data_IF_155941175278
#
_entry.id   IF_155941175278
#
_cell.length_a   1.000
_cell.length_b   1.000
_cell.length_c   1.000
_cell.angle_alpha   90.00
_cell.angle_beta   90.00
_cell.angle_gamma   90.00
#
_symmetry.space_group_name_H-M   'P 1'
#
loop_
_entity.id
_entity.type
_entity.pdbx_description
1 polymer ?
#
# COMPACT_ATOMS: atom_id res chain seq x y z
N UNK A 1 -7.80 9.43 -15.77
CA UNK A 1 -6.84 8.67 -16.72
C UNK A 1 -6.42 6.84 -16.07
N UNK A 2 -7.06 6.35 -16.53
CA UNK A 2 -6.74 4.95 -15.97
C UNK A 2 -5.39 4.45 -16.70
N UNK A 3 -4.79 4.16 -15.86
CA UNK A 3 -3.34 3.39 -16.32
C UNK A 3 -2.82 2.38 -16.84
N UNK A 4 -1.82 2.36 -18.40
CA UNK A 4 -1.73 1.15 -18.60
C UNK A 4 -1.75 0.23 -17.41
N UNK A 5 -0.70 0.32 -16.51
CA UNK A 5 -0.91 -1.08 -15.85
C UNK A 5 -2.21 -1.45 -15.49
N UNK A 6 -3.71 -0.53 -14.84
CA UNK A 6 -4.49 -1.24 -14.66
C UNK A 6 -5.35 -2.06 -15.47
N UNK A 7 -4.65 -1.99 -16.48
CA UNK A 7 -5.68 -2.30 -17.62
C UNK A 7 -5.18 -3.77 -17.90
N UNK A 8 -3.29 -3.82 -17.97
CA UNK A 8 -3.17 -4.66 -17.39
C UNK A 8 -3.09 -6.59 -16.67
N UNK A 9 -3.26 -5.54 -15.35
CA UNK A 9 -3.64 -6.33 -14.11
C UNK A 9 -5.12 -6.65 -14.09
N UNK A 10 -6.39 -6.17 -14.89
CA UNK A 10 -7.74 -6.63 -14.90
C UNK A 10 -7.66 -7.70 -16.28
N UNK A 11 -6.66 -7.56 -17.44
CA UNK A 11 -6.92 -8.81 -18.37
C UNK A 11 -6.06 -9.67 -17.71
N UNK A 12 -5.12 -9.58 -16.67
CA UNK A 12 -3.98 -10.87 -16.17
C UNK A 12 -5.22 -11.25 -15.05
N UNK A 13 -6.26 -11.04 -14.42
CA UNK A 13 -6.65 -11.51 -13.10
C UNK A 13 -8.30 -12.06 -14.06
N UNK A 14 -8.62 -11.60 -15.03
CA UNK A 14 -9.67 -12.28 -16.01
C UNK A 14 -8.99 -13.62 -16.65
N UNK A 15 -7.66 -13.41 -16.66
CA UNK A 15 -7.42 -14.57 -17.37
C UNK A 15 -6.64 -15.64 -16.41
N UNK A 16 -6.38 -15.22 -15.39
CA UNK A 16 -6.31 -16.03 -13.93
C UNK A 16 -7.49 -16.76 -13.22
N UNK A 17 -8.78 -16.00 -13.61
CA UNK A 17 -10.02 -16.37 -12.99
C UNK A 17 -10.11 -17.10 -14.24
N UNK A 18 -10.27 -17.38 -15.37
CA UNK A 18 -10.40 -18.47 -16.79
C UNK A 18 -9.87 -19.42 -16.52
N UNK A 19 -8.31 -19.88 -15.91
CA UNK A 19 -7.50 -20.61 -15.61
C UNK A 19 -7.80 -21.52 -14.17
N UNK A 20 -8.62 -20.53 -13.22
CA UNK A 20 -9.14 -21.06 -12.09
C UNK A 20 -10.60 -22.25 -12.14
N UNK A 21 -11.29 -21.41 -13.37
CA UNK A 21 -12.27 -21.94 -13.93
C UNK A 21 -12.48 -23.42 -14.59
N UNK A 22 -11.20 -23.61 -14.41
CA UNK A 22 -10.70 -25.66 -14.92
C UNK A 22 -10.63 -26.47 -13.70
N UNK A 23 -11.40 -26.17 -12.82
CA UNK A 23 -11.64 -26.92 -11.59
C UNK A 23 -10.12 -26.68 -10.72
N UNK A 24 -9.13 -26.44 -10.94
CA UNK A 24 -7.58 -26.79 -10.34
C UNK A 24 -8.28 -25.93 -8.71
N UNK A 25 -8.37 -26.66 -7.82
CA UNK A 25 -8.35 -25.97 -6.13
C UNK A 25 -7.11 -25.44 -6.22
N UNK A 26 -7.41 -23.93 -5.86
CA UNK A 26 -5.82 -23.12 -5.53
C UNK A 26 -5.67 -22.73 -3.98
N UNK A 27 -4.62 -22.63 -3.46
CA UNK A 27 -4.53 -22.46 -1.77
C UNK A 27 -5.20 -21.52 -1.67
N UNK A 28 -6.09 -20.21 -2.14
CA UNK A 28 -6.71 -19.27 -1.63
C UNK A 28 -7.84 -20.15 -1.07
N UNK A 29 -8.50 -20.86 -2.15
CA UNK A 29 -9.86 -21.71 -2.10
C UNK A 29 -9.89 -22.38 -1.16
N UNK A 30 -8.66 -22.83 -0.64
CA UNK A 30 -8.55 -24.35 0.79
C UNK A 30 -8.17 -23.51 1.75
N UNK A 31 -7.52 -22.11 1.95
CA UNK A 31 -7.60 -21.31 2.66
C UNK A 31 -8.61 -20.25 3.20
N UNK A 32 -9.32 -20.11 2.65
CA UNK A 32 -10.83 -19.91 2.33
C UNK A 32 -11.74 -20.67 3.27
N UNK A 33 -12.10 -22.30 2.79
CA UNK A 33 -12.42 -23.33 3.19
C UNK A 33 -12.37 -23.06 4.79
N UNK A 34 -11.05 -23.43 4.87
CA UNK A 34 -10.46 -23.86 6.26
C UNK A 34 -10.98 -22.37 6.97
N UNK A 35 -10.61 -21.50 7.00
CA UNK A 35 -11.04 -19.91 7.80
C UNK A 35 -12.52 -19.87 7.95
N UNK A 36 -13.46 -20.58 6.81
CA UNK A 36 -15.09 -20.26 6.68
C UNK A 36 -15.39 -21.31 7.96
N UNK A 37 -15.06 -22.58 7.88
CA UNK A 37 -15.12 -23.70 9.27
C UNK A 37 -14.71 -23.75 10.13
N UNK A 38 -13.13 -22.89 10.39
CA UNK A 38 -13.36 -22.21 11.46
C UNK A 38 -13.99 -21.28 12.34
N UNK A 39 -14.81 -20.57 11.60
CA UNK A 39 -15.56 -19.41 12.15
C UNK A 39 -17.04 -20.13 12.34
N UNK A 40 -17.26 -20.92 11.63
CA UNK A 40 -18.91 -21.50 11.73
C UNK A 40 -18.19 -22.47 13.31
N UNK A 41 -16.86 -23.16 13.22
CA UNK A 41 -16.73 -23.84 14.96
C UNK A 41 -16.76 -22.80 15.94
N UNK A 42 -16.38 -22.01 15.94
CA UNK A 42 -16.26 -20.93 16.87
C UNK A 42 -17.45 -20.00 17.60
N UNK A 43 -18.73 -19.84 16.00
CA UNK A 43 -19.48 -19.29 16.26
C UNK A 43 -21.06 -19.81 16.25
N UNK A 44 -21.06 -21.27 16.40
CA UNK A 44 -22.45 -22.33 15.44
C UNK A 44 -23.07 -21.64 15.36
N UNK A 45 -23.59 -20.77 16.00
CA UNK A 45 -25.02 -19.84 16.09
C UNK A 45 -25.48 -18.29 15.74
N UNK A 46 -24.24 -18.07 14.88
CA UNK A 46 -24.17 -16.37 14.32
C UNK A 46 -23.75 -17.03 12.84
N UNK A 47 -24.32 -16.07 11.94
CA UNK A 47 -23.99 -15.64 10.36
C UNK A 47 -22.69 -15.17 9.72
N UNK A 48 -22.33 -15.74 9.24
CA UNK A 48 -20.97 -15.77 8.30
C UNK A 48 -20.95 -14.66 7.40
N UNK A 49 -20.93 -13.29 7.19
CA UNK A 49 -21.09 -12.67 5.76
C UNK A 49 -19.92 -12.03 5.50
N UNK A 50 -20.01 -13.19 3.97
CA UNK A 50 -18.99 -12.43 2.86
C UNK A 50 -19.22 -11.89 1.98
N UNK A 51 -18.10 -10.66 1.86
CA UNK A 51 -18.13 -9.63 0.85
C UNK A 51 -17.01 -10.19 -0.17
N UNK A 52 -17.29 -10.23 -1.61
CA UNK A 52 -16.26 -10.69 -2.69
C UNK A 52 -16.89 -9.97 -3.92
N UNK A 53 -15.15 -9.71 -4.49
CA UNK A 53 -15.06 -8.76 -5.47
C UNK A 53 -14.16 -9.36 -6.60
N UNK A 54 -14.47 -9.24 -7.80
CA UNK A 54 -14.01 -9.46 -8.86
C UNK A 54 -13.70 -11.71 -8.71
N UNK A 55 -12.53 -11.50 -8.98
CA UNK A 55 -11.91 -12.75 -8.84
C UNK A 55 -12.06 -13.33 -7.07
N UNK A 56 -12.67 -12.82 -6.14
CA UNK A 56 -12.92 -13.20 -4.83
C UNK A 56 -14.32 -13.49 -4.91
N UNK A 57 -15.07 -13.12 -6.03
CA UNK A 57 -16.57 -13.85 -6.03
C UNK A 57 -16.10 -15.35 -6.36
N UNK A 58 -15.08 -15.64 -7.85
CA UNK A 58 -15.21 -17.09 -7.98
C UNK A 58 -14.19 -17.88 -7.14
N UNK A 59 -13.58 -17.57 -6.45
CA UNK A 59 -12.72 -17.71 -5.33
C UNK A 59 -13.58 -18.37 -4.05
N UNK A 60 -15.00 -17.61 -3.98
CA UNK A 60 -16.08 -17.96 -3.05
C UNK A 60 -16.47 -18.99 -3.50
N UNK A 61 -17.07 -18.94 -4.90
CA UNK A 61 -17.87 -20.18 -5.39
C UNK A 61 -17.17 -20.87 -5.48
N UNK A 62 -15.91 -21.55 -5.33
CA UNK A 62 -15.28 -22.84 -5.52
C UNK A 62 -14.82 -23.24 -4.30
N UNK A 63 -15.15 -22.58 -3.14
CA UNK A 63 -14.82 -22.78 -1.90
C UNK A 63 -16.28 -23.16 -1.42
N UNK A 64 -17.51 -22.59 -1.60
CA UNK A 64 -18.73 -22.88 -1.05
C UNK A 64 -19.16 -24.37 -1.77
N UNK A 65 -18.21 -24.65 -2.47
CA UNK A 65 -19.04 -26.49 -3.29
C UNK A 65 -18.14 -27.60 -2.26
N UNK A 66 -17.33 -26.67 -1.72
CA UNK A 66 -16.45 -27.72 -0.48
C UNK A 66 -16.83 -27.55 1.04
N UNK A 67 -18.24 -26.97 1.03
CA UNK A 67 -18.94 -26.96 2.23
C UNK A 67 -20.35 -27.62 2.39
N UNK A 68 -20.67 -28.16 3.15
CA UNK A 68 -21.47 -28.98 3.47
C UNK A 68 -23.09 -27.78 3.45
N UNK A 69 -24.11 -28.44 3.36
CA UNK A 69 -25.43 -27.83 3.16
C UNK A 69 -25.20 -27.17 4.60
N UNK A 70 -25.16 -27.52 5.74
CA UNK A 70 -25.75 -26.68 7.17
C UNK A 70 -24.37 -25.57 7.15
N UNK A 71 -23.37 -25.69 6.93
CA UNK A 71 -22.12 -24.69 6.92
C UNK A 71 -22.72 -23.54 6.06
N UNK A 72 -23.65 -23.92 4.52
CA UNK A 72 -23.75 -23.09 3.67
C UNK A 72 -25.03 -22.16 3.75
N UNK A 73 -26.04 -22.87 4.75
CA UNK A 73 -26.92 -21.64 5.53
C UNK A 73 -26.86 -20.74 6.34
N UNK A 74 -25.82 -20.83 7.16
CA UNK A 74 -25.05 -19.91 7.63
C UNK A 74 -24.33 -18.69 7.01
N UNK A 75 -24.38 -18.65 5.73
CA UNK A 75 -23.64 -17.84 4.80
C UNK A 75 -24.17 -16.90 4.59
N UNK A 76 -24.33 -15.78 4.90
CA UNK A 76 -24.43 -14.48 3.89
C UNK A 76 -23.23 -13.93 2.48
N UNK A 77 -24.21 -13.76 1.35
CA UNK A 77 -22.95 -13.71 0.47
C UNK A 77 -23.12 -12.53 -0.40
N UNK A 78 -22.56 -11.17 -0.17
CA UNK A 78 -22.47 -10.23 -1.56
C UNK A 78 -21.30 -10.25 -2.58
N UNK A 79 -21.19 -10.70 -3.35
CA UNK A 79 -20.75 -10.74 -4.50
C UNK A 79 -20.66 -9.45 -5.46
N UNK A 80 -19.75 -8.66 -5.64
CA UNK A 80 -19.57 -7.06 -6.31
C UNK A 80 -18.80 -7.27 -7.41
N UNK A 81 -19.36 -7.03 -8.79
CA UNK A 81 -18.56 -7.09 -9.93
C UNK A 81 -17.89 -9.01 -10.04
N UNK A 82 -18.44 -9.80 -10.22
CA UNK A 82 -18.13 -11.50 -9.58
C UNK A 82 -17.56 -11.80 -10.75
N UNK A 83 -16.63 -12.28 -10.65
CA UNK A 83 -15.76 -13.33 -11.27
C UNK A 83 -16.87 -14.56 -12.31
N UNK A 84 -17.71 -14.91 -11.12
CA UNK A 84 -18.68 -16.14 -11.16
C UNK A 84 -19.84 -15.64 -10.64
N UNK A 85 -21.06 -15.91 -10.63
CA UNK A 85 -22.12 -15.69 -10.03
C UNK A 85 -22.65 -16.67 -9.19
N UNK A 86 -22.68 -16.39 -8.08
CA UNK A 86 -23.14 -17.31 -6.62
C UNK A 86 -25.14 -17.36 -7.02
N UNK A 87 -25.22 -18.62 -6.47
CA UNK A 87 -26.74 -19.17 -6.74
C UNK A 87 -27.20 -20.09 -5.98
N UNK A 88 -28.70 -19.36 -4.96
CA UNK A 88 -28.88 -20.23 -4.29
C UNK A 88 -29.85 -21.96 -4.86
N UNK A 89 -29.29 -22.41 -4.31
CA UNK A 89 -29.78 -23.85 -5.21
C UNK A 89 -29.77 -24.48 -3.84
N UNK A 90 -30.67 -26.11 -3.84
CA UNK A 90 -30.77 -27.30 -2.92
C UNK A 90 -29.33 -27.37 -2.38
N UNK A 91 -28.45 -26.89 -3.30
CA UNK A 91 -26.95 -27.84 -3.10
C UNK A 91 -26.31 -26.82 -2.32
N UNK A 92 -27.06 -25.41 -2.48
CA UNK A 92 -26.02 -24.31 -1.74
C UNK A 92 -27.05 -23.33 -1.37
N UNK A 93 -27.84 -23.53 -0.08
CA UNK A 93 -29.11 -23.16 0.03
C UNK A 93 -28.58 -21.76 1.03
N UNK A 94 -28.30 -20.67 0.58
CA UNK A 94 -27.24 -19.42 1.16
C UNK A 94 -28.56 -18.71 2.19
N UNK A 95 -27.89 -18.53 3.27
CA UNK A 95 -28.95 -17.43 3.88
C UNK A 95 -29.37 -16.61 3.53
N UNK A 96 -28.68 -15.96 2.56
CA UNK A 96 -28.78 -14.80 1.68
C UNK A 96 -27.81 -14.72 0.75
N UNK A 97 -27.93 -14.32 -0.93
CA UNK A 97 -27.34 -14.05 -1.70
C UNK A 97 -27.41 -13.03 -2.26
N UNK A 98 -26.57 -12.55 -2.80
CA UNK A 98 -26.80 -10.74 -4.38
C UNK A 98 -25.29 -10.99 -4.49
N UNK A 99 -25.77 -10.36 -5.90
CA UNK A 99 -24.51 -10.46 -6.74
C UNK A 99 -24.52 -9.09 -7.43
N UNK A 100 -24.01 -8.20 -6.81
CA UNK A 100 -23.88 -7.10 -8.00
C UNK A 100 -23.19 -6.74 -9.21
N UNK A 101 -23.74 -6.15 -9.83
CA UNK A 101 -23.18 -6.17 -10.94
C UNK A 101 -23.46 -4.71 -11.77
N UNK A 102 -22.39 -3.76 -11.53
CA UNK A 102 -22.71 -2.79 -13.07
C UNK A 102 -22.83 -2.69 -14.37
N UNK A 103 -23.98 -2.13 -14.98
CA UNK A 103 -24.48 -2.71 -16.52
C UNK A 103 -23.19 -2.56 -17.11
N UNK A 104 -22.05 -1.63 -16.78
CA UNK A 104 -21.10 -1.18 -17.35
C UNK A 104 -19.86 -1.50 -17.11
N UNK A 105 -19.87 -2.40 -16.48
CA UNK A 105 -18.55 -3.01 -15.73
C UNK A 105 -18.24 -4.73 -17.05
N UNK A 106 -17.50 -4.56 -17.38
CA UNK A 106 -16.67 -5.33 -18.12
C UNK A 106 -17.04 -7.22 -17.49
N UNK A 107 -16.96 -7.29 -16.73
CA UNK A 107 -17.01 -8.57 -16.32
C UNK A 107 -18.34 -9.23 -16.65
N UNK A 108 -19.49 -8.86 -16.16
CA UNK A 108 -20.90 -8.88 -16.77
C UNK A 108 -20.50 -9.25 -18.10
N UNK A 109 -20.13 -9.53 -19.21
CA UNK A 109 -20.15 -10.28 -20.70
C UNK A 109 -19.80 -11.14 -20.43
N UNK A 110 -18.60 -11.24 -19.03
CA UNK A 110 -17.54 -12.67 -19.72
C UNK A 110 -18.45 -13.95 -18.12
N UNK A 111 -19.57 -13.30 -17.60
CA UNK A 111 -20.31 -13.97 -17.10
C UNK A 111 -21.71 -14.42 -17.41
N UNK A 112 -21.87 -15.61 -17.87
CA UNK A 112 -22.84 -15.84 -19.17
C UNK A 112 -24.42 -15.69 -17.68
N UNK A 113 -24.40 -16.16 -17.22
CA UNK A 113 -25.57 -16.39 -15.96
C UNK A 113 -25.50 -14.73 -15.49
N UNK A 114 -24.99 -13.85 -15.55
CA UNK A 114 -25.28 -12.44 -14.94
C UNK A 114 -25.61 -11.57 -16.50
N UNK A 115 -25.14 -11.79 -17.51
CA UNK A 115 -25.70 -11.51 -18.64
C UNK A 115 -27.00 -12.18 -19.01
N UNK A 116 -27.32 -12.99 -18.78
CA UNK A 116 -28.68 -13.67 -19.26
C UNK A 116 -29.44 -13.24 -17.77
N UNK A 117 -29.55 -12.74 -16.34
CA UNK A 117 -30.50 -11.90 -15.91
C UNK A 117 -30.47 -10.21 -16.19
N UNK A 118 -29.83 -9.97 -16.78
CA UNK A 118 -29.47 -8.69 -17.28
C UNK A 118 -30.59 -8.73 -18.29
N UNK A 119 -30.35 -9.41 -19.50
CA UNK A 119 -31.26 -9.68 -20.56
C UNK A 119 -33.06 -10.11 -20.25
N UNK A 120 -33.02 -11.25 -18.80
CA UNK A 120 -34.32 -11.41 -18.83
C UNK A 120 -35.34 -10.29 -18.36
N UNK A 121 -34.72 -8.70 -17.79
CA UNK A 121 -35.50 -7.80 -17.00
C UNK A 121 -35.39 -8.08 -15.35
N UNK A 122 -34.39 -8.34 -14.99
CA UNK A 122 -34.65 -8.29 -13.87
C UNK A 122 -35.35 -9.68 -12.96
N UNK A 123 -35.40 -10.53 -13.48
CA UNK A 123 -36.02 -11.56 -13.07
C UNK A 123 -35.59 -12.70 -12.13
N UNK A 124 -34.74 -12.36 -11.56
CA UNK A 124 -33.35 -13.14 -10.49
C UNK A 124 -33.48 -11.95 -9.28
N UNK A 125 -33.67 -12.49 -8.11
CA UNK A 125 -33.63 -11.88 -6.87
C UNK A 125 -32.23 -11.78 -6.59
N UNK A 126 -31.38 -12.41 -6.79
CA UNK A 126 -29.78 -12.73 -6.78
C UNK A 126 -29.62 -11.66 -7.69
N UNK A 127 -29.70 -11.09 -8.23
CA UNK A 127 -28.69 -10.27 -9.36
C UNK A 127 -29.31 -8.46 -8.96
N UNK A 128 -28.67 -7.94 -8.52
CA UNK A 128 -28.37 -6.57 -8.63
C UNK A 128 -27.72 -5.75 -9.58
N UNK A 129 -28.26 -4.99 -10.64
CA UNK A 129 -28.21 -4.35 -11.59
C UNK A 129 -27.51 -2.99 -11.22
N UNK A 130 -26.39 -2.19 -11.28
CA UNK A 130 -26.30 -0.62 -10.93
C UNK A 130 -25.89 -0.03 -12.05
N UNK A 131 -26.67 1.04 -12.32
CA UNK A 131 -25.75 1.66 -13.28
C UNK A 131 -24.78 2.64 -12.90
N UNK A 132 -24.00 2.90 -14.12
CA UNK A 132 -22.71 3.32 -13.94
C UNK A 132 -23.55 4.73 -13.37
N UNK A 133 -21.58 4.93 -12.41
CA UNK A 133 -21.79 6.66 -11.70
C UNK A 133 -20.71 7.14 -12.49
N UNK A 134 -19.36 6.59 -13.03
CA UNK A 134 -18.34 6.94 -13.91
C UNK A 134 -18.31 7.02 -15.55
N UNK A 135 -18.96 5.83 -16.01
CA UNK A 135 -19.01 5.83 -17.30
C UNK A 135 -18.11 5.33 -17.72
N UNK A 136 -16.50 4.89 -17.29
CA UNK A 136 -15.79 4.41 -17.52
C UNK A 136 -15.71 2.85 -16.69
N UNK A 137 -15.84 1.83 -17.79
CA UNK A 137 -15.81 0.42 -17.78
C UNK A 137 -15.15 -0.18 -16.54
N UNK A 138 -13.98 0.30 -16.50
CA UNK A 138 -12.81 -0.40 -15.68
C UNK A 138 -12.90 0.58 -14.31
N UNK A 139 -13.35 1.99 -14.24
CA UNK A 139 -13.65 2.46 -12.76
C UNK A 139 -14.48 2.20 -12.00
N UNK A 140 -15.83 1.83 -13.19
CA UNK A 140 -17.07 1.34 -12.52
C UNK A 140 -17.20 -0.18 -12.27
N UNK A 141 -15.52 -0.84 -11.98
CA UNK A 141 -15.51 -2.64 -11.82
C UNK A 141 -14.93 -2.17 -10.42
N UNK A 142 -14.33 -1.26 -9.88
CA UNK A 142 -13.50 -1.40 -8.86
C UNK A 142 -14.53 -1.47 -7.72
N UNK A 143 -13.80 -2.09 -6.92
CA UNK A 143 -14.92 -2.16 -5.19
C UNK A 143 -15.19 -0.78 -4.92
N UNK A 144 -14.62 0.17 -5.24
CA UNK A 144 -14.56 1.21 -4.07
C UNK A 144 -14.69 2.20 -4.96
N UNK A 145 -14.94 2.18 -6.18
CA UNK A 145 -15.51 3.67 -7.12
C UNK A 145 -17.12 3.94 -6.54
N UNK A 146 -17.15 4.91 -7.14
CA UNK A 146 -18.76 5.35 -7.27
C UNK A 146 -20.36 4.43 -7.30
N UNK A 147 -19.45 3.58 -8.35
CA UNK A 147 -20.63 2.36 -8.28
C UNK A 147 -20.58 1.42 -7.55
N UNK A 148 -20.31 0.47 -7.07
CA UNK A 148 -19.95 -0.03 -6.09
C UNK A 148 -20.34 0.21 -4.93
N UNK A 149 -19.50 1.30 -4.52
CA UNK A 149 -19.55 2.29 -3.24
C UNK A 149 -20.94 2.01 -2.32
N UNK A 150 -21.61 2.57 -3.40
CA UNK A 150 -23.17 2.86 -3.22
C UNK A 150 -23.77 2.04 -2.89
N UNK A 151 -24.02 0.79 -3.14
CA UNK A 151 -24.34 -0.78 -3.11
C UNK A 151 -23.66 -1.10 -1.75
N UNK A 152 -22.19 -1.04 -1.48
CA UNK A 152 -22.06 -1.70 -0.28
C UNK A 152 -22.89 -0.42 1.14
N UNK A 153 -22.50 1.19 0.74
CA UNK A 153 -23.20 2.07 1.94
C UNK A 153 -24.46 1.73 1.93
N UNK A 154 -25.60 1.15 1.00
CA UNK A 154 -26.55 0.39 1.33
C UNK A 154 -26.76 -0.95 1.82
N UNK A 155 -25.77 -2.06 1.43
CA UNK A 155 -25.62 -3.17 2.33
C UNK A 155 -25.05 -2.78 3.85
N UNK A 156 -24.00 -1.80 4.16
CA UNK A 156 -23.74 -1.44 5.37
C UNK A 156 -25.35 -0.92 6.47
N UNK A 157 -25.89 0.07 5.61
CA UNK A 157 -27.10 0.13 6.10
C UNK A 157 -28.10 -0.62 6.85
N UNK A 158 -28.20 -1.26 5.54
CA UNK A 158 -28.89 -2.63 6.20
C UNK A 158 -27.98 -4.03 7.36
N UNK A 159 -27.17 -3.82 7.07
CA UNK A 159 -26.27 -4.70 8.28
C UNK A 159 -26.45 -4.26 9.36
N UNK A 160 -26.33 -2.83 9.54
CA UNK A 160 -26.43 -1.99 10.64
C UNK A 160 -28.20 -1.81 11.46
N UNK A 161 -29.17 -2.34 10.51
CA UNK A 161 -30.51 -1.77 10.93
C UNK A 161 -30.57 -3.81 11.25
N UNK A 162 -29.94 -4.63 10.74
CA UNK A 162 -30.53 -5.92 10.90
C UNK A 162 -29.74 -6.89 11.94
N UNK A 163 -28.65 -6.73 12.37
CA UNK A 163 -27.82 -7.21 12.92
C UNK A 163 -27.33 -6.07 14.35
N UNK A 164 -27.67 -4.83 14.46
CA UNK A 164 -27.03 -3.89 15.25
C UNK A 164 -28.45 -3.04 16.22
N UNK A 165 -28.42 -3.46 17.50
CA UNK A 165 -29.67 -2.48 18.31
C UNK A 165 -29.78 -1.05 17.76
N UNK A 166 -30.67 -0.29 18.26
CA UNK A 166 -30.72 1.23 17.78
C UNK A 166 -29.30 1.59 19.04
N UNK A 167 -29.14 1.34 20.44
CA UNK A 167 -28.34 1.89 21.27
C UNK A 167 -26.96 1.39 20.28
N UNK A 168 -26.69 0.61 20.19
CA UNK A 168 -24.92 0.24 19.26
C UNK A 168 -25.02 1.63 18.36
N UNK A 169 -25.87 1.15 17.31
CA UNK A 169 -25.87 2.46 16.10
C UNK A 169 -25.79 3.89 16.95
N UNK A 170 -26.35 4.38 17.59
CA UNK A 170 -26.55 5.65 18.12
C UNK A 170 -24.93 6.08 18.64
N UNK A 171 -24.94 4.99 19.91
CA UNK A 171 -22.86 5.06 20.36
C UNK A 171 -22.10 4.65 19.47
N UNK A 172 -22.18 3.82 18.14
CA UNK A 172 -20.91 3.67 17.33
C UNK A 172 -20.32 5.72 16.81
N UNK A 173 -21.40 6.44 15.98
CA UNK A 173 -20.97 7.77 15.76
C UNK A 173 -20.09 8.31 17.11
N UNK A 174 -20.80 8.17 18.05
CA UNK A 174 -19.94 8.79 19.58
C UNK A 174 -18.67 7.95 19.43
N UNK A 175 -18.42 6.88 20.12
CA UNK A 175 -17.26 6.10 19.42
C UNK A 175 -16.60 6.11 18.57
N UNK A 176 -16.76 6.60 17.51
CA UNK A 176 -15.62 6.56 16.17
C UNK A 176 -15.55 8.30 16.14
N UNK A 177 -16.20 9.01 17.00
CA UNK A 177 -15.95 10.47 17.01
C UNK A 177 -14.53 10.12 18.05
N UNK A 178 -14.87 9.82 19.31
CA UNK A 178 -13.50 9.55 20.53
C UNK A 178 -12.64 9.01 20.02
N UNK A 179 -12.48 7.82 19.07
CA UNK A 179 -11.62 7.33 18.60
C UNK A 179 -10.60 8.44 17.28
N UNK A 180 -11.26 9.46 16.74
CA UNK A 180 -10.63 10.07 15.92
C UNK A 180 -10.10 11.24 16.64
N UNK A 181 -11.05 11.71 17.65
CA UNK A 181 -10.10 12.88 18.65
C UNK A 181 -9.14 12.18 19.28
N UNK A 182 -9.34 10.99 19.46
CA UNK A 182 -7.88 10.52 20.29
C UNK A 182 -6.51 10.33 19.33
N UNK A 183 -6.80 10.18 17.79
CA UNK A 183 -5.95 9.58 16.90
C UNK A 183 -5.30 11.40 16.53
N UNK A 184 -6.11 12.61 16.71
CA UNK A 184 -5.63 13.62 16.39
C UNK A 184 -5.29 14.19 17.71
N UNK A 185 -5.53 13.71 18.70
CA UNK A 185 -4.44 14.10 19.74
C UNK A 185 -2.79 13.63 19.73
N UNK A 186 -3.17 12.47 19.64
CA UNK A 186 -1.65 11.49 19.19
C UNK A 186 -0.92 12.23 18.40
N UNK A 187 -1.60 12.58 17.17
CA UNK A 187 -1.01 13.25 15.84
C UNK A 187 -0.16 14.42 16.51
N UNK A 188 -0.98 15.42 17.41
CA UNK A 188 -0.55 16.91 17.83
C UNK A 188 0.54 16.58 18.96
N UNK A 189 0.54 15.71 19.94
CA UNK A 189 1.26 15.12 20.41
C UNK A 189 2.95 14.32 19.71
N UNK A 190 2.89 14.13 19.02
CA UNK A 190 3.96 13.79 18.09
C UNK A 190 4.38 14.58 17.22
N UNK A 191 3.73 15.70 16.81
CA UNK A 191 4.06 16.78 16.30
C UNK A 191 5.21 17.50 17.27
N UNK A 192 4.37 17.98 18.50
CA UNK A 192 4.81 18.43 19.41
C UNK A 192 6.18 18.05 19.92
N UNK A 193 6.41 16.78 20.36
CA UNK A 193 7.49 15.79 20.60
C UNK A 193 9.06 16.21 19.81
N UNK A 194 8.08 15.54 18.45
CA UNK A 194 8.95 15.86 17.15
C UNK A 194 9.65 17.38 17.28
N UNK A 195 8.67 18.45 17.71
CA UNK A 195 9.10 20.49 17.45
C UNK A 195 9.95 20.16 18.74
N UNK A 196 9.94 19.84 19.89
CA UNK A 196 10.06 20.15 20.89
C UNK A 196 11.42 19.37 21.54
N UNK A 197 11.44 17.65 21.18
CA UNK A 197 12.59 16.93 21.41
C UNK A 197 13.71 17.36 20.25
N UNK A 198 13.19 16.49 19.16
CA UNK A 198 14.43 16.37 18.16
C UNK A 198 14.80 17.13 17.37
N UNK A 199 13.89 18.86 17.63
CA UNK A 199 14.50 19.91 16.84
C UNK A 199 16.10 20.30 17.56
N UNK A 200 15.84 20.16 18.60
CA UNK A 200 17.43 20.98 19.57
C UNK A 200 18.34 19.94 19.57
N UNK A 201 17.53 18.48 19.73
CA UNK A 201 18.84 17.34 19.69
C UNK A 201 19.44 17.69 18.56
N UNK A 202 18.65 17.42 17.49
CA UNK A 202 19.34 17.76 15.94
C UNK A 202 20.20 18.98 15.80
N UNK A 203 19.60 19.94 16.39
CA UNK A 203 20.60 20.96 16.37
C UNK A 203 21.96 21.54 17.19
N UNK A 204 21.51 20.81 18.12
CA UNK A 204 23.03 20.12 19.27
C UNK A 204 24.29 19.29 18.18
N UNK A 205 23.80 18.18 18.01
CA UNK A 205 24.39 17.56 16.77
C UNK A 205 25.43 17.51 15.88
N UNK A 206 23.97 19.03 15.32
CA UNK A 206 24.47 19.87 13.90
C UNK A 206 25.91 20.65 14.72
N UNK A 207 25.46 21.21 15.76
CA UNK A 207 26.80 22.44 16.16
C UNK A 207 28.25 21.71 16.71
N UNK A 208 27.58 20.23 17.32
CA UNK A 208 28.89 19.36 17.56
C UNK A 208 29.43 19.20 16.17
N UNK A 209 29.17 18.52 14.93
CA UNK A 209 29.81 18.34 14.09
C UNK A 209 30.51 19.30 13.09
N UNK A 210 29.48 20.32 13.10
CA UNK A 210 30.38 22.05 13.05
C UNK A 210 31.48 22.23 13.84
N UNK A 211 32.03 22.26 15.04
CA UNK A 211 32.91 22.41 15.35
C UNK A 211 34.01 21.42 15.67
N UNK A 212 33.42 20.13 14.94
CA UNK A 212 34.68 19.42 15.05
C UNK A 212 35.37 19.32 13.77
N UNK A 213 34.27 19.64 12.75
CA UNK A 213 34.88 20.43 11.29
C UNK A 213 36.17 21.30 11.17
N UNK A 214 35.55 22.09 11.96
CA UNK A 214 36.38 23.86 12.58
C UNK A 214 38.05 23.14 12.83
N UNK A 215 37.47 22.79 13.53
CA UNK A 215 38.87 22.09 14.67
C UNK A 215 39.51 21.25 13.58
N UNK A 216 39.19 20.39 12.74
CA UNK A 216 40.27 19.38 11.78
C UNK A 216 40.52 19.90 10.79
N UNK A 217 39.60 21.74 10.04
CA UNK A 217 40.33 22.19 9.14
C UNK A 217 41.34 22.73 9.75
N UNK A 218 40.92 23.30 11.04
CA UNK A 218 42.63 24.46 11.72
C UNK A 218 44.06 23.48 11.88
N UNK A 219 43.67 22.15 12.33
CA UNK A 219 44.66 20.93 12.15
C UNK A 219 45.50 20.91 10.85
N UNK A 220 44.63 20.92 9.78
CA UNK A 220 45.12 20.27 8.45
C UNK A 220 45.90 22.14 8.03
N UNK A 221 45.41 22.79 8.11
CA UNK A 221 45.76 24.13 8.09
C UNK A 221 47.28 23.96 8.77
N UNK A 222 47.26 24.28 9.99
CA UNK A 222 48.77 24.21 10.72
C UNK A 222 49.45 23.09 10.07
N UNK A 223 49.60 21.99 9.93
CA UNK A 223 50.17 20.82 9.33
C UNK A 223 50.64 20.97 7.97
N UNK A 224 49.62 21.79 7.07
CA UNK A 224 50.07 22.31 5.77
C UNK A 224 51.42 23.45 6.18
N UNK A 225 51.07 24.52 6.88
CA UNK A 225 51.84 25.59 6.81
C UNK A 225 52.86 24.86 8.05
N UNK A 226 53.35 24.29 9.37
CA UNK A 226 54.39 24.43 9.91
C UNK A 226 54.93 22.66 9.58
N UNK A 227 54.13 22.02 8.91
CA UNK A 227 54.79 20.32 8.82
C UNK A 227 55.12 20.69 7.34
N UNK A 228 54.57 20.57 6.33
CA UNK A 228 54.42 20.19 4.95
C UNK A 228 55.26 20.69 4.12
N UNK A 229 54.92 22.46 3.98
CA UNK A 229 55.69 23.30 3.69
C UNK A 229 57.05 23.65 4.14
N UNK A 230 57.90 23.29 5.40
CA UNK A 230 58.72 22.88 5.52
C UNK A 230 59.72 21.97 4.94
N UNK A 231 58.97 20.39 5.39
CA UNK A 231 59.23 19.76 4.71
C UNK A 231 59.51 19.33 3.26
N UNK A 232 59.00 20.17 2.35
CA UNK A 232 58.80 20.33 0.83
C UNK A 232 60.41 21.36 0.43
N UNK A 233 60.71 22.39 1.58
CA UNK A 233 61.79 23.30 1.51
C UNK A 233 62.79 22.61 1.64
N UNK A 234 63.12 21.62 3.02
CA UNK A 234 64.27 20.77 3.15
C UNK A 234 64.45 19.72 2.05
N UNK A 235 63.24 19.54 1.71
CA UNK A 235 63.69 17.82 0.43
C UNK A 235 64.33 18.80 -0.93
N UNK A 236 63.70 20.19 -1.26
CA UNK A 236 63.96 20.87 -2.49
C UNK A 236 65.50 21.45 -2.06
N UNK A 237 66.04 21.60 -0.77
CA UNK A 237 67.35 22.03 -0.72
C UNK A 237 68.52 20.77 -0.56
N UNK A 238 68.44 19.40 -0.16
CA UNK A 238 68.56 18.31 -0.23
C UNK A 238 69.12 18.15 -1.84
N UNK A 239 67.75 18.19 -2.94
CA UNK A 239 68.20 17.99 -3.97
C UNK A 239 69.01 19.10 -4.97
N UNK A 240 68.77 20.14 -4.79
CA UNK A 240 69.44 21.31 -5.19
C UNK A 240 71.01 20.90 -4.32
N UNK A 241 71.05 20.30 -3.32
CA UNK A 241 72.73 20.19 -2.97
C UNK A 241 73.61 18.79 -3.66
N UNK A 242 72.61 17.87 -3.93
CA UNK A 242 72.61 16.58 -4.20
C UNK A 242 72.83 16.81 -5.87
N UNK A 243 72.59 17.51 -6.32
CA UNK A 243 72.46 18.17 -8.19
C UNK A 243 73.97 18.83 -7.65
N UNK A 244 73.96 19.90 -6.69
CA UNK A 244 75.44 20.35 -7.07
C UNK A 244 77.00 19.75 -6.84
N UNK A 245 76.38 18.47 -5.94
CA UNK A 245 77.22 17.55 -6.08
C UNK A 245 77.75 16.50 -7.05
N UNK A 246 76.99 16.63 -8.43
CA UNK A 246 77.10 15.66 -9.38
C UNK A 246 77.93 16.49 -10.63
N UNK A 247 77.85 17.63 -10.07
CA UNK A 247 78.50 18.25 -11.11
C UNK A 247 78.24 19.33 -12.41
N UNK A 248 76.41 18.82 -12.09
CA UNK A 248 75.41 19.32 -13.09
C UNK A 248 75.07 20.64 -12.35
N UNK A 249 75.73 22.14 -13.76
CA UNK A 249 75.53 23.23 -13.57
C UNK A 249 74.35 23.77 -12.95
N UNK A 250 73.90 24.20 -11.82
CA UNK A 250 72.38 24.44 -11.78
C UNK A 250 72.51 26.12 -11.48
N UNK A 251 71.77 26.48 -12.62
CA UNK A 251 71.69 28.13 -13.27
C UNK A 251 70.80 28.49 -11.68
N UNK A 252 71.11 29.32 -10.62
CA UNK A 252 70.73 29.87 -9.80
C UNK A 252 69.27 31.43 -10.27
N UNK A 253 67.79 31.06 -10.97
CA UNK A 253 67.69 32.20 -10.63
C UNK A 253 66.60 31.98 -9.30
N UNK A 254 66.88 33.15 -7.92
CA UNK A 254 66.05 32.88 -7.21
C UNK A 254 65.68 34.33 -7.26
N UNK A 255 64.51 34.43 -7.63
CA UNK A 255 63.65 35.98 -8.17
C UNK A 255 64.08 36.03 -6.98
N UNK A 256 63.88 37.36 -6.06
CA UNK A 256 64.08 38.00 -4.80
C UNK A 256 62.41 38.42 -4.50
N UNK A 257 62.32 39.07 -5.49
CA UNK A 257 60.57 39.24 -5.85
C UNK A 257 59.39 38.58 -5.04
N UNK A 258 59.69 37.37 -5.08
CA UNK A 258 58.73 36.09 -4.14
C UNK A 258 58.80 35.96 -2.96
N UNK A 259 59.69 36.98 -1.92
CA UNK A 259 59.71 36.86 -0.89
C UNK A 259 58.99 37.69 -0.09
N UNK A 260 58.61 38.65 -0.32
CA UNK A 260 57.84 39.89 0.08
C UNK A 260 56.89 39.95 -0.06
N UNK A 261 55.82 39.02 -0.84
CA UNK A 261 54.34 38.54 0.03
C UNK A 261 53.66 38.00 1.00
N UNK A 262 54.37 38.17 2.42
CA UNK A 262 54.45 37.42 3.48
C UNK A 262 54.17 38.62 4.69
N UNK A 263 53.67 39.78 4.56
CA UNK A 263 52.48 40.52 5.48
C UNK A 263 51.37 40.60 5.02
N UNK A 264 50.38 40.10 6.02
CA UNK A 264 48.87 40.27 7.01
C UNK A 264 48.11 38.78 5.57
#
# INVERSE_FOLDING_TARGET
MTSDQDVIGFVNDLTQAGTQKLGRLTLEVESLVKHLRQALQKRPNERVVLIAHSQGALITYLAVQQLNTTEIEKLEVLAFGGAAALRTTPRTPFKRCINYYSINDPILFVVPSAAQALRSGLAHEEFCFLSPRVGDPIVDHYLLSPTYKSALEWESQRFQREYQSVVVRRLRSFFLLLTAIAEWISSQLQRLLKSVLLRPVLGAIHAVQQKIQQSIRQIIIWMLIYVIRPMQLLNNLIRETAQSWKGDKVDHYVAVDKLETFED
#
